data_IF_119907467328
#
_entry.id   IF_119907467328
#
_cell.length_a   1.000
_cell.length_b   1.000
_cell.length_c   1.000
_cell.angle_alpha   90.00
_cell.angle_beta   90.00
_cell.angle_gamma   90.00
#
_symmetry.space_group_name_H-M   'P 1'
#
loop_
_entity.id
_entity.type
_entity.pdbx_description
1 polymer ?
#
# COMPACT_ATOMS: atom_id res chain seq x y z
N UNK A 1 3.21 19.33 -8.42
CA UNK A 1 2.42 19.28 -7.00
C UNK A 1 2.06 20.59 -6.58
N UNK A 2 3.02 21.43 -7.12
CA UNK A 2 2.28 22.97 -7.21
C UNK A 2 0.99 23.27 -7.78
N UNK A 3 0.55 23.02 -9.26
CA UNK A 3 -0.50 23.13 -9.81
C UNK A 3 -1.67 22.96 -9.31
N UNK A 4 -1.41 21.63 -8.82
CA UNK A 4 -2.04 20.64 -8.47
C UNK A 4 -3.02 20.89 -7.40
N UNK A 5 -1.85 21.24 -6.39
CA UNK A 5 -2.38 22.06 -4.68
C UNK A 5 -3.19 23.38 -5.14
N UNK A 6 -2.10 24.45 -5.45
CA UNK A 6 -2.69 25.50 -5.81
C UNK A 6 -4.76 26.08 -6.54
N UNK A 7 -4.54 24.66 -7.45
CA UNK A 7 -5.88 24.62 -8.76
C UNK A 7 -6.99 24.42 -7.21
N UNK A 8 -6.49 23.09 -6.56
CA UNK A 8 -7.54 22.57 -5.53
C UNK A 8 -7.82 23.76 -4.36
N UNK A 9 -6.89 24.15 -4.31
CA UNK A 9 -7.12 25.13 -2.64
C UNK A 9 -7.57 26.21 -3.17
N UNK A 10 -7.59 27.06 -4.51
CA UNK A 10 -8.08 27.80 -4.59
C UNK A 10 -9.62 27.86 -4.89
N UNK A 11 -9.77 26.46 -5.49
CA UNK A 11 -11.59 25.96 -5.27
C UNK A 11 -12.16 25.90 -4.09
N UNK A 12 -11.27 25.01 -3.14
CA UNK A 12 -11.81 25.20 -1.70
C UNK A 12 -11.86 26.60 -0.74
N UNK A 13 -10.63 27.06 -1.21
CA UNK A 13 -10.79 28.84 -0.64
C UNK A 13 -12.03 29.97 -1.01
N UNK A 14 -12.53 29.40 -2.00
CA UNK A 14 -14.27 29.99 -2.99
C UNK A 14 -14.87 29.56 -2.37
N UNK A 15 -14.91 28.76 -2.07
CA UNK A 15 -16.38 27.79 -1.05
C UNK A 15 -15.94 27.99 0.25
N UNK A 16 -15.33 28.76 0.96
CA UNK A 16 -14.98 28.70 2.61
C UNK A 16 -15.18 29.98 3.15
N UNK A 17 -16.59 29.96 3.41
CA UNK A 17 -17.26 30.95 4.07
C UNK A 17 -16.32 32.02 5.08
N UNK A 18 -17.10 32.93 5.86
CA UNK A 18 -16.41 33.78 6.95
C UNK A 18 -15.85 33.05 8.26
N UNK A 19 -16.91 32.44 8.47
CA UNK A 19 -17.06 31.33 9.97
C UNK A 19 -16.06 30.87 9.53
N UNK A 20 -15.22 30.11 8.55
CA UNK A 20 -14.36 29.42 8.81
C UNK A 20 -13.23 29.88 8.38
N UNK A 21 -12.75 30.29 9.77
CA UNK A 21 -11.41 31.79 9.82
C UNK A 21 -9.88 30.75 9.52
N UNK A 22 -10.33 29.12 10.59
CA UNK A 22 -8.73 28.46 11.02
C UNK A 22 -8.68 28.22 9.13
N UNK A 23 -10.00 27.50 8.08
CA UNK A 23 -9.07 27.04 7.30
C UNK A 23 -8.77 27.95 6.61
N UNK A 24 -9.36 29.16 6.06
CA UNK A 24 -8.78 30.37 5.50
C UNK A 24 -7.02 30.37 5.34
N UNK A 25 -6.89 30.99 6.97
CA UNK A 25 -5.79 31.07 7.30
C UNK A 25 -4.77 29.45 7.27
N UNK A 26 -5.59 28.67 7.20
CA UNK A 26 -4.67 27.15 6.40
C UNK A 26 -4.22 27.71 4.79
N UNK A 27 -5.23 27.58 4.15
CA UNK A 27 -5.23 27.38 3.03
C UNK A 27 -4.16 28.61 2.59
N UNK A 28 -4.37 30.18 2.89
CA UNK A 28 -4.15 30.81 2.21
C UNK A 28 -2.45 30.61 2.99
N UNK A 29 -1.98 30.30 3.61
CA UNK A 29 -0.53 29.73 4.19
C UNK A 29 0.30 29.07 3.77
N UNK A 30 -0.65 28.08 3.33
CA UNK A 30 0.01 26.90 1.94
C UNK A 30 0.50 27.10 0.88
N UNK A 31 -0.94 28.02 0.28
CA UNK A 31 -0.95 28.69 -0.93
C UNK A 31 0.39 29.65 -1.16
N UNK A 32 0.87 30.58 -0.10
CA UNK A 32 1.91 31.52 0.16
C UNK A 32 3.33 30.83 0.06
N UNK A 33 3.20 29.77 0.30
CA UNK A 33 4.56 29.13 0.48
C UNK A 33 4.56 28.32 -0.91
N UNK A 34 3.53 27.96 -2.01
CA UNK A 34 4.29 27.11 -3.08
C UNK A 34 4.38 28.67 -4.00
N UNK A 35 3.62 29.75 -3.54
CA UNK A 35 4.18 31.20 -4.72
C UNK A 35 5.55 31.94 -4.47
N UNK A 36 6.30 30.87 -3.66
CA UNK A 36 7.74 31.16 -3.78
C UNK A 36 7.84 32.39 -2.95
N UNK A 37 6.89 32.78 -1.66
CA UNK A 37 7.35 33.75 -0.40
C UNK A 37 8.18 32.49 0.86
N UNK A 38 8.57 31.92 0.26
CA UNK A 38 8.99 31.19 1.84
C UNK A 38 9.16 29.54 1.63
N UNK A 39 9.93 28.95 2.46
CA UNK A 39 10.33 27.29 2.65
C UNK A 39 9.14 26.35 1.44
N UNK A 40 9.49 25.48 1.11
CA UNK A 40 8.32 24.75 0.37
C UNK A 40 7.46 23.86 1.51
N UNK A 41 5.93 23.92 1.73
CA UNK A 41 5.47 23.07 2.70
C UNK A 41 6.08 21.77 2.71
N UNK A 42 5.96 21.28 4.09
CA UNK A 42 5.86 19.74 4.33
C UNK A 42 4.19 18.88 3.86
N UNK A 43 4.62 17.66 4.29
CA UNK A 43 3.50 16.78 3.47
C UNK A 43 2.40 17.12 5.28
N UNK A 44 2.54 17.53 5.95
CA UNK A 44 1.46 17.90 7.26
C UNK A 44 1.14 18.89 7.27
N UNK A 45 1.55 19.68 6.46
CA UNK A 45 0.89 21.23 6.07
C UNK A 45 0.51 21.33 4.93
N UNK A 46 0.57 20.78 4.18
CA UNK A 46 -0.48 20.24 3.22
C UNK A 46 -1.11 19.33 3.31
N UNK A 47 -1.27 18.39 3.64
CA UNK A 47 -2.61 17.93 4.38
C UNK A 47 -3.47 18.42 5.86
N UNK A 48 -2.70 19.50 6.55
CA UNK A 48 -3.79 20.16 7.47
C UNK A 48 -5.22 20.92 6.88
N UNK A 49 -4.73 21.80 5.89
CA UNK A 49 -6.16 22.40 5.20
C UNK A 49 -6.99 21.49 4.60
N UNK A 50 -6.92 20.37 4.18
CA UNK A 50 -7.54 19.85 3.15
C UNK A 50 -8.14 18.50 4.46
N UNK A 51 -7.50 18.46 5.58
CA UNK A 51 -8.14 17.49 6.78
C UNK A 51 -9.59 18.23 7.59
N UNK A 52 -9.17 20.03 7.71
CA UNK A 52 -10.38 20.66 8.17
C UNK A 52 -11.02 20.68 7.06
N UNK A 53 -10.97 20.50 5.67
CA UNK A 53 -12.17 20.87 4.88
C UNK A 53 -12.97 19.68 4.35
N UNK A 54 -12.40 18.40 4.87
CA UNK A 54 -13.02 17.11 5.18
C UNK A 54 -14.20 17.08 6.62
N UNK A 55 -13.13 17.64 7.42
CA UNK A 55 -14.03 17.93 8.94
C UNK A 55 -15.10 19.01 8.88
N UNK A 56 -14.88 19.93 7.78
CA UNK A 56 -16.17 20.57 8.06
C UNK A 56 -17.48 20.19 7.91
N UNK A 57 -17.04 19.00 7.03
CA UNK A 57 -18.38 18.04 6.55
C UNK A 57 -19.40 18.99 5.19
N UNK A 58 -18.81 19.84 4.65
CA UNK A 58 -19.32 20.62 3.89
C UNK A 58 -18.88 19.61 2.00
N UNK A 59 -20.13 19.48 1.59
CA UNK A 59 -19.91 18.12 0.29
C UNK A 59 -19.49 18.39 -0.49
N UNK A 60 -19.40 19.54 -0.92
CA UNK A 60 -18.16 20.42 -1.88
C UNK A 60 -16.71 20.72 -1.76
N UNK A 61 -16.76 21.31 -0.35
CA UNK A 61 -15.37 20.80 0.47
C UNK A 61 -14.79 19.77 0.53
N UNK A 62 -15.88 19.12 0.82
CA UNK A 62 -14.94 17.42 1.07
C UNK A 62 -14.40 17.09 0.24
N UNK A 63 -15.44 16.85 -0.68
CA UNK A 63 -15.70 16.03 -2.10
C UNK A 63 -13.97 16.85 -2.69
N UNK A 64 -14.07 18.07 -3.34
CA UNK A 64 -12.88 18.66 -4.15
C UNK A 64 -11.49 18.03 -2.60
N UNK A 65 -11.47 18.23 -1.47
CA UNK A 65 -10.60 17.97 -0.54
C UNK A 65 -9.79 16.16 -0.48
N UNK A 66 -10.64 15.61 -1.05
CA UNK A 66 -10.73 14.09 -1.05
C UNK A 66 -10.30 13.85 -2.03
N UNK A 67 -10.74 14.47 -3.10
CA UNK A 67 -9.78 14.13 -4.55
C UNK A 67 -8.69 15.16 -4.88
N UNK A 68 -8.54 16.01 -4.25
CA UNK A 68 -6.98 16.39 -3.78
C UNK A 68 -6.15 15.45 -3.34
N UNK A 69 -6.63 14.80 -2.00
CA UNK A 69 -5.95 13.62 -1.36
C UNK A 69 -5.21 12.57 -1.94
N UNK A 70 -6.18 11.97 -3.13
CA UNK A 70 -6.16 10.79 -3.61
C UNK A 70 -5.11 11.48 -5.11
N UNK A 71 -5.26 12.23 -5.70
CA UNK A 71 -4.27 12.71 -6.60
C UNK A 71 -2.90 12.89 -5.87
N UNK A 72 -2.37 13.54 -4.88
CA UNK A 72 -1.59 13.76 -3.82
C UNK A 72 -0.69 12.36 -3.47
N UNK A 73 -1.41 11.31 -3.51
CA UNK A 73 -1.05 9.94 -3.26
C UNK A 73 -0.58 9.45 -4.68
N UNK A 74 -1.87 9.42 -5.25
CA UNK A 74 -1.23 8.87 -6.75
C UNK A 74 -0.16 9.26 -7.41
N UNK A 75 -0.17 10.28 -7.55
CA UNK A 75 1.62 11.11 -7.62
C UNK A 75 2.87 10.80 -6.78
N UNK A 76 2.43 10.80 -5.76
CA UNK A 76 3.76 10.12 -4.88
C UNK A 76 3.81 11.70 -3.89
N UNK A 77 3.02 12.53 -3.75
CA UNK A 77 3.45 13.73 -2.93
C UNK A 77 3.19 13.57 -1.77
N UNK A 78 2.48 13.12 -1.58
CA UNK A 78 1.89 12.43 0.05
C UNK A 78 1.98 10.76 0.00
N UNK A 79 3.38 10.71 0.69
CA UNK A 79 3.69 9.45 1.71
C UNK A 79 3.69 8.52 2.70
N UNK A 80 3.18 9.90 3.24
CA UNK A 80 2.70 10.07 5.07
C UNK A 80 4.03 9.29 5.76
N UNK A 81 5.03 9.13 5.51
CA UNK A 81 6.29 9.04 6.32
C UNK A 81 7.00 9.60 7.54
N UNK A 82 6.22 10.78 7.37
CA UNK A 82 6.33 12.61 8.39
C UNK A 82 5.30 11.66 9.88
N UNK A 83 5.71 12.29 11.05
CA UNK A 83 5.10 12.37 12.09
C UNK A 83 4.17 13.16 11.61
N UNK A 84 3.06 12.99 12.36
CA UNK A 84 1.33 13.75 12.61
C UNK A 84 1.75 15.15 13.02
N UNK A 85 1.20 16.20 13.18
CA UNK A 85 1.48 17.72 13.72
C UNK A 85 0.50 17.23 15.18
N UNK A 86 0.69 17.62 16.33
CA UNK A 86 -0.19 17.70 17.41
C UNK A 86 -1.53 18.53 17.10
N UNK A 87 -1.85 19.58 16.42
CA UNK A 87 -3.12 20.02 15.36
C UNK A 87 -3.42 19.38 14.82
N UNK A 88 -2.88 18.22 13.79
CA UNK A 88 -4.21 17.28 13.17
C UNK A 88 -4.34 16.19 14.08
N UNK A 89 -3.57 15.81 15.04
CA UNK A 89 -4.02 14.67 15.57
C UNK A 89 -5.20 15.29 16.65
N UNK A 90 -5.16 15.93 17.35
CA UNK A 90 -6.36 16.86 17.84
C UNK A 90 -7.76 16.96 17.58
N UNK A 91 -7.31 17.43 15.93
CA UNK A 91 -8.69 17.07 15.19
C UNK A 91 -9.23 16.19 14.79
N UNK A 92 -8.67 14.74 14.86
CA UNK A 92 -8.90 13.72 13.77
C UNK A 92 -9.00 12.86 15.35
N UNK A 93 -10.30 11.54 15.67
CA UNK A 93 -10.28 10.03 16.18
C UNK A 93 -9.06 9.26 16.30
N UNK A 94 -7.94 9.82 16.74
CA UNK A 94 -6.79 8.67 16.49
C UNK A 94 -6.67 7.73 18.06
N UNK A 95 -6.76 7.06 18.47
CA UNK A 95 -6.99 6.40 19.65
C UNK A 95 -5.26 6.66 19.88
N UNK A 96 -5.42 7.52 21.02
CA UNK A 96 -4.61 7.83 21.98
C UNK A 96 -4.45 6.92 23.09
N UNK A 97 -5.14 5.75 23.30
CA UNK A 97 -5.21 5.35 24.75
C UNK A 97 -4.55 3.62 24.57
N UNK A 98 -3.81 3.86 23.67
CA UNK A 98 -2.78 2.54 23.82
C UNK A 98 -1.16 2.89 24.15
N UNK A 99 -0.03 2.05 24.58
CA UNK A 99 0.99 2.56 24.78
C UNK A 99 1.74 2.24 23.32
N UNK A 100 1.25 2.31 22.45
CA UNK A 100 1.42 2.81 21.20
C UNK A 100 1.04 3.89 19.65
N UNK A 101 0.69 4.42 21.09
CA UNK A 101 0.83 5.90 20.56
C UNK A 101 1.50 6.93 20.12
N UNK A 102 3.12 6.68 20.16
CA UNK A 102 3.97 7.30 19.59
C UNK A 102 4.52 6.58 18.13
N UNK A 103 3.13 5.51 17.24
CA UNK A 103 3.65 5.27 16.38
C UNK A 103 2.53 5.51 15.25
N UNK A 104 2.00 6.53 15.69
CA UNK A 104 0.85 6.94 14.56
C UNK A 104 1.56 7.58 13.30
N UNK A 105 1.53 7.38 11.99
CA UNK A 105 1.88 7.65 10.95
C UNK A 105 1.25 8.28 9.92
N UNK A 106 1.92 9.66 10.04
CA UNK A 106 1.03 10.69 9.07
C UNK A 106 0.10 10.01 8.09
N UNK A 107 0.35 8.59 7.43
CA UNK A 107 0.03 8.15 6.62
C UNK A 107 -1.80 7.63 7.46
N UNK A 108 -1.90 7.16 8.48
CA UNK A 108 -2.50 7.20 9.11
C UNK A 108 -3.48 8.12 9.78
N UNK A 109 -3.04 8.95 9.81
CA UNK A 109 -3.92 10.03 9.98
C UNK A 109 -4.63 10.52 8.92
N UNK A 110 -4.34 10.66 7.74
CA UNK A 110 -4.72 10.73 6.15
C UNK A 110 -6.03 9.88 6.05
N UNK A 111 -6.30 8.23 5.90
CA UNK A 111 -6.73 7.29 6.17
C UNK A 111 -7.94 7.59 7.21
N UNK A 112 -7.17 8.35 8.38
CA UNK A 112 -8.66 8.21 9.20
C UNK A 112 -9.44 9.43 8.39
N UNK A 113 -8.82 10.43 8.43
CA UNK A 113 -9.23 11.71 7.95
C UNK A 113 -10.40 10.82 6.94
N UNK A 114 -9.99 10.69 5.79
CA UNK A 114 -10.61 10.01 4.70
C UNK A 114 -11.77 9.50 5.07
N UNK A 115 -11.47 7.95 6.21
CA UNK A 115 -12.63 7.35 6.39
C UNK A 115 -13.55 7.73 6.94
N UNK A 116 -13.23 8.98 7.91
CA UNK A 116 -14.50 10.05 8.78
C UNK A 116 -15.29 10.43 8.13
N UNK A 117 -15.57 10.09 6.36
CA UNK A 117 -16.84 10.38 5.60
C UNK A 117 -16.85 9.18 5.06
N UNK A 118 -17.18 7.97 5.59
CA UNK A 118 -18.11 6.81 5.36
C UNK A 118 -19.57 7.12 5.45
N UNK A 119 -19.95 7.87 6.29
CA UNK A 119 -20.97 7.66 6.74
C UNK A 119 -22.12 9.42 5.93
N UNK A 120 -20.81 10.01 5.34
CA UNK A 120 -21.39 11.55 4.63
C UNK A 120 -22.68 10.81 3.39
N UNK A 121 -23.72 12.26 3.72
CA UNK A 121 -25.37 11.76 3.04
C UNK A 121 -25.12 12.04 1.98
N UNK A 122 -24.04 13.39 1.39
CA UNK A 122 -23.89 13.36 0.22
C UNK A 122 -22.94 12.09 -0.75
N UNK A 123 -23.36 11.69 -1.94
CA UNK A 123 -23.14 10.74 -2.96
C UNK A 123 -21.98 10.73 -3.13
N UNK A 124 -21.29 12.16 -4.02
CA UNK A 124 -20.27 12.44 -4.48
C UNK A 124 -19.37 12.20 -3.70
N UNK A 125 -19.34 12.98 -2.37
CA UNK A 125 -18.43 12.80 -0.85
C UNK A 125 -17.80 11.24 -1.23
N UNK A 126 -18.85 10.34 -0.76
CA UNK A 126 -18.73 8.94 -0.63
C UNK A 126 -18.54 8.70 -1.52
N UNK A 127 -18.72 8.66 -2.82
CA UNK A 127 -17.89 8.45 -4.12
C UNK A 127 -16.54 8.39 -4.02
N UNK A 128 -15.95 9.97 -3.49
CA UNK A 128 -14.46 9.96 -3.08
C UNK A 128 -14.07 9.69 -2.04
N UNK A 129 -14.55 9.07 -1.18
CA UNK A 129 -14.13 8.48 0.02
C UNK A 129 -13.24 7.27 -0.68
N UNK A 130 -14.35 6.38 -1.33
CA UNK A 130 -14.25 5.20 -2.36
C UNK A 130 -12.96 5.35 -2.80
N UNK A 131 -12.65 6.19 -3.44
CA UNK A 131 -11.48 6.36 -4.53
C UNK A 131 -10.16 7.01 -3.94
N UNK A 132 -10.00 7.36 -3.12
CA UNK A 132 -9.29 7.98 -1.81
C UNK A 132 -8.71 6.91 -1.13
N UNK A 133 -9.68 6.61 -0.39
CA UNK A 133 -9.44 4.69 0.37
C UNK A 133 -8.59 3.79 -0.96
N UNK A 134 -8.93 3.58 -1.77
CA UNK A 134 -8.37 2.89 -2.66
C UNK A 134 -7.04 2.97 -2.98
N UNK A 135 -7.11 3.82 -3.75
CA UNK A 135 -5.93 5.00 -4.05
C UNK A 135 -4.67 4.58 -2.84
N UNK A 136 -4.60 4.98 -1.49
CA UNK A 136 -4.15 4.95 -0.16
C UNK A 136 -3.59 3.44 0.02
N UNK A 137 -4.43 2.34 -0.10
CA UNK A 137 -4.04 1.30 0.01
C UNK A 137 -2.91 0.34 -1.05
N UNK A 138 -3.80 0.85 -2.70
CA UNK A 138 -2.95 -0.01 -3.72
C UNK A 138 -1.84 1.00 -4.68
N UNK A 139 -1.72 1.77 -3.39
CA UNK A 139 -0.64 3.22 -4.41
C UNK A 139 0.90 1.85 -3.49
N UNK A 140 1.74 2.25 -4.55
CA UNK A 140 3.33 2.08 -3.98
C UNK A 140 4.21 2.56 -3.55
N UNK A 141 3.42 3.89 -3.48
CA UNK A 141 4.69 5.19 -2.97
C UNK A 141 4.26 5.39 -1.28
N UNK A 142 3.20 4.90 -0.79
CA UNK A 142 2.65 5.11 0.59
C UNK A 142 2.28 3.93 0.52
N UNK A 143 2.74 3.58 2.45
CA UNK A 143 2.41 1.78 3.24
C UNK A 143 1.10 2.61 4.13
N UNK A 144 -0.17 1.68 4.15
CA UNK A 144 -0.68 1.54 4.81
C UNK A 144 -0.79 0.38 5.44
N UNK A 145 -1.21 0.33 7.24
CA UNK A 145 -0.82 -0.70 7.64
C UNK A 145 -1.85 -1.37 9.11
N UNK A 146 -1.71 -2.32 9.26
CA UNK A 146 -2.53 -2.70 10.17
C UNK A 146 -4.03 -2.07 10.97
N UNK A 147 -3.95 -0.80 11.03
CA UNK A 147 -5.53 -0.69 11.82
C UNK A 147 -5.94 0.43 10.89
N UNK A 148 -4.51 1.32 10.01
CA UNK A 148 -5.47 2.09 9.26
C UNK A 148 -5.89 1.28 7.65
N UNK A 149 -5.55 -0.06 7.48
CA UNK A 149 -6.30 -0.76 6.46
C UNK A 149 -7.09 -1.84 6.56
N UNK A 150 -7.51 -1.93 8.08
CA UNK A 150 -9.03 -2.62 8.65
C UNK A 150 -9.47 -1.33 8.98
N UNK A 151 -9.49 -0.15 9.31
CA UNK A 151 -10.46 1.44 9.49
C UNK A 151 -10.72 1.15 7.38
N UNK A 152 -9.84 1.11 6.66
CA UNK A 152 -10.11 1.55 4.96
C UNK A 152 -11.19 0.58 4.50
N UNK A 153 -11.10 -0.53 5.13
CA UNK A 153 -11.97 -1.58 4.56
C UNK A 153 -13.16 -1.65 5.14
N UNK A 154 -13.57 -1.36 6.51
CA UNK A 154 -14.40 -0.78 7.13
C UNK A 154 -15.91 0.02 6.62
N UNK A 155 -14.45 0.78 6.27
CA UNK A 155 -15.32 1.96 5.64
C UNK A 155 -15.64 2.10 4.05
N UNK A 156 -15.05 0.98 3.01
CA UNK A 156 -15.70 0.73 2.32
C UNK A 156 -16.83 -0.35 2.48
N UNK A 157 -17.08 -1.14 3.24
CA UNK A 157 -18.34 -2.00 3.44
C UNK A 157 -19.44 -0.92 4.17
N UNK A 158 -18.88 0.39 5.04
CA UNK A 158 -20.39 0.87 5.31
C UNK A 158 -20.96 1.77 4.41
N UNK A 159 -20.19 2.22 3.53
CA UNK A 159 -20.45 2.45 2.12
C UNK A 159 -21.45 1.72 1.35
N UNK A 160 -20.85 0.05 1.10
CA UNK A 160 -21.97 -0.33 0.10
C UNK A 160 -23.21 -0.84 0.86
N UNK A 161 -23.08 -0.52 2.32
CA UNK A 161 -24.50 -1.29 3.36
C UNK A 161 -25.33 -0.71 3.04
N UNK A 162 -25.14 1.01 3.48
CA UNK A 162 -25.63 2.52 3.36
C UNK A 162 -25.90 3.33 2.45
N UNK A 163 -25.63 3.04 1.30
CA UNK A 163 -25.20 4.04 0.20
C UNK A 163 -26.96 3.95 -0.41
N UNK A 164 -27.48 4.85 -0.40
CA UNK A 164 -28.35 4.92 -1.38
C UNK A 164 -28.17 4.78 -3.07
N UNK A 165 -26.90 4.99 -3.34
CA UNK A 165 -27.04 4.82 -4.89
C UNK A 165 -26.36 3.27 -4.96
N UNK A 166 -27.14 3.33 -5.85
CA UNK A 166 -26.60 1.81 -6.57
C UNK A 166 -25.23 1.70 -7.18
N UNK A 167 -24.94 2.99 -7.68
CA UNK A 167 -23.39 2.99 -8.11
C UNK A 167 -22.68 2.95 -7.10
N UNK A 168 -22.71 3.94 -6.36
CA UNK A 168 -21.75 3.75 -5.41
C UNK A 168 -21.62 2.00 -4.55
N UNK A 169 -22.37 1.92 -4.19
CA UNK A 169 -22.91 0.92 -3.71
C UNK A 169 -21.55 -0.96 -4.42
N UNK A 170 -21.92 -0.27 -5.76
CA UNK A 170 -21.39 -1.44 -6.53
C UNK A 170 -19.71 -0.72 -6.87
N UNK A 171 -19.27 -0.03 -6.95
CA UNK A 171 -18.06 0.79 -6.46
C UNK A 171 -17.67 0.52 -5.43
N UNK A 172 -18.03 0.24 -4.39
CA UNK A 172 -17.63 0.04 -2.87
C UNK A 172 -17.57 -1.52 -2.94
N UNK A 173 -18.15 -2.02 -3.52
CA UNK A 173 -17.89 -3.82 -3.85
C UNK A 173 -17.20 -4.33 -4.52
N UNK A 174 -16.56 -3.29 -6.02
CA UNK A 174 -15.41 -3.63 -6.51
C UNK A 174 -13.78 -3.13 -5.66
N UNK A 175 -13.68 -1.64 -5.18
CA UNK A 175 -13.45 -1.08 -4.25
C UNK A 175 -12.32 -2.13 -3.28
N UNK A 176 -13.86 -2.90 -2.32
CA UNK A 176 -13.40 -3.97 -1.64
C UNK A 176 -12.17 -5.22 -2.00
N UNK A 177 -12.97 -5.66 -2.90
CA UNK A 177 -12.59 -6.96 -3.77
C UNK A 177 -10.78 -6.68 -3.95
N UNK A 178 -10.85 -5.01 -4.84
CA UNK A 178 -9.54 -4.79 -5.25
C UNK A 178 -8.30 -4.31 -4.44
N UNK A 179 -8.76 -3.80 -2.81
CA UNK A 179 -8.22 -3.66 -1.63
C UNK A 179 -7.12 -4.77 -1.31
N UNK A 180 -8.36 -6.13 -1.13
CA UNK A 180 -8.19 -7.31 -0.85
C UNK A 180 -6.96 -8.38 -1.42
N UNK A 181 -7.40 -7.89 -2.59
CA UNK A 181 -6.48 -8.76 -3.77
C UNK A 181 -5.21 -8.21 -3.70
N UNK A 182 -5.04 -6.95 -3.40
CA UNK A 182 -3.86 -6.48 -3.70
C UNK A 182 -2.75 -6.36 -2.49
N UNK A 183 -3.69 -6.48 -1.09
CA UNK A 183 -3.44 -7.01 -0.20
C UNK A 183 -2.46 -8.14 -0.04
N UNK A 184 -3.42 -9.37 -0.42
CA UNK A 184 -2.70 -10.72 -0.66
C UNK A 184 -1.61 -10.61 -1.37
N UNK A 185 -1.69 -9.91 -2.64
CA UNK A 185 -0.35 -10.52 -3.70
C UNK A 185 0.54 -9.91 -3.49
N UNK A 186 0.57 -8.55 -2.40
CA UNK A 186 1.66 -8.00 -1.78
C UNK A 186 2.48 -8.83 -0.26
N UNK A 187 1.66 -9.42 0.16
CA UNK A 187 2.03 -10.50 1.54
C UNK A 187 2.98 -11.72 0.55
N UNK A 188 1.97 -12.34 -0.51
CA UNK A 188 3.06 -13.19 -1.56
C UNK A 188 4.56 -12.61 -1.83
N UNK A 189 4.57 -11.59 -2.29
CA UNK A 189 5.55 -11.07 -3.12
C UNK A 189 6.44 -10.88 -2.29
N UNK A 190 6.38 -10.62 -0.65
CA UNK A 190 7.40 -10.36 0.03
C UNK A 190 7.96 -11.86 0.96
N UNK A 191 6.70 -12.70 0.74
CA UNK A 191 7.14 -13.69 1.15
C UNK A 191 8.15 -14.85 -0.05
N UNK A 192 7.69 -14.70 -1.28
CA UNK A 192 8.94 -14.89 -2.33
C UNK A 192 10.25 -14.48 -2.35
N UNK A 193 10.42 -13.00 -1.82
CA UNK A 193 11.51 -12.19 -1.88
C UNK A 193 13.00 -12.41 -0.50
N UNK A 194 11.41 -13.03 0.48
CA UNK A 194 12.32 -13.24 1.77
C UNK A 194 13.13 -14.72 1.61
N UNK A 195 12.40 -15.36 0.91
CA UNK A 195 12.26 -16.73 1.06
C UNK A 195 13.74 -16.91 0.01
N UNK A 196 13.67 -15.96 -0.99
CA UNK A 196 15.01 -15.56 -2.14
C UNK A 196 16.54 -15.39 -1.67
N UNK A 197 16.25 -14.16 -0.66
CA UNK A 197 17.15 -13.72 -0.23
C UNK A 197 17.91 -15.19 1.03
N UNK A 198 17.35 -15.75 1.51
CA UNK A 198 17.84 -16.67 2.78
C UNK A 198 18.28 -18.44 1.77
N UNK A 199 18.00 -18.07 0.69
CA UNK A 199 18.41 -19.19 -0.54
C UNK A 199 20.21 -18.41 -0.99
N UNK A 200 20.25 -17.24 -1.19
CA UNK A 200 21.10 -16.13 -1.51
C UNK A 200 22.24 -16.37 -0.46
N UNK A 201 21.76 -16.55 0.62
CA UNK A 201 22.98 -16.27 1.96
C UNK A 201 23.09 -17.69 2.42
N UNK A 202 23.25 -18.87 1.56
CA UNK A 202 23.93 -20.47 1.97
C UNK A 202 25.58 -19.65 1.04
N UNK A 203 26.66 -19.91 1.82
CA UNK A 203 28.03 -19.41 0.85
C UNK A 203 28.43 -21.05 0.31
N UNK A 204 29.00 -20.35 -0.43
CA UNK A 204 29.22 -21.69 -1.62
C UNK A 204 29.75 -23.25 -0.90
N UNK A 205 29.16 -23.89 -1.54
CA UNK A 205 30.31 -25.28 -0.74
C UNK A 205 31.91 -24.84 -0.92
N UNK A 206 32.20 -25.36 0.13
CA UNK A 206 34.22 -25.08 -0.32
C UNK A 206 34.28 -26.06 -1.13
N UNK A 207 35.14 -25.36 -2.03
CA UNK A 207 35.92 -25.67 -3.29
C UNK A 207 37.16 -26.75 -2.50
N UNK A 208 36.73 -28.52 -3.28
CA UNK A 208 37.69 -29.42 -2.76
C UNK A 208 38.67 -28.99 -3.20
N UNK A 209 39.69 -28.89 -1.93
CA UNK A 209 41.09 -28.52 -1.90
C UNK A 209 41.50 -29.39 -2.45
N UNK A 210 42.41 -29.94 -3.70
CA UNK A 210 43.22 -30.95 -4.15
C UNK A 210 44.25 -31.63 -3.28
N UNK A 211 44.17 -32.44 -2.74
CA UNK A 211 45.37 -32.76 -1.78
C UNK A 211 46.59 -33.25 -2.90
N UNK A 212 47.75 -32.49 -2.60
CA UNK A 212 49.00 -33.07 -3.27
C UNK A 212 49.22 -33.88 -1.95
N UNK A 213 49.38 -35.28 -2.63
CA UNK A 213 50.21 -36.22 -2.08
C UNK A 213 51.75 -36.12 -2.70
N UNK A 214 52.90 -36.00 -1.81
CA UNK A 214 54.15 -36.24 -1.68
C UNK A 214 54.25 -37.72 -2.56
N UNK A 215 55.38 -38.41 -3.10
CA UNK A 215 55.78 -38.98 -3.64
C UNK A 215 56.85 -39.84 -2.77
N UNK A 216 56.81 -41.07 -2.48
CA UNK A 216 57.22 -42.22 -2.06
C UNK A 216 57.46 -43.14 -2.46
N UNK A 217 58.83 -43.76 -3.28
CA UNK A 217 59.35 -44.56 -4.42
C UNK A 217 58.88 -45.83 -3.95
N UNK A 218 58.23 -46.75 -4.47
CA UNK A 218 59.34 -48.31 -4.98
C UNK A 218 58.37 -49.19 -6.39
N UNK A 219 59.39 -49.26 -7.37
CA UNK A 219 59.65 -50.50 -7.49
C UNK A 219 58.79 -51.09 -8.58
N UNK A 220 58.72 -50.78 -9.78
CA UNK A 220 58.67 -51.79 -10.84
C UNK A 220 57.56 -53.55 -10.87
N UNK A 221 56.92 -53.50 -11.87
CA UNK A 221 57.03 -54.31 -13.35
C UNK A 221 55.70 -54.44 -13.92
N UNK A 222 55.56 -54.55 -15.64
CA UNK A 222 54.39 -54.76 -15.87
C UNK A 222 54.34 -56.12 -16.00
N UNK A 223 53.44 -56.96 -17.11
CA UNK A 223 52.34 -55.99 -18.13
C UNK A 223 51.11 -57.10 -18.28
N UNK A 224 50.27 -56.50 -18.97
CA UNK A 224 49.55 -57.27 -19.69
C UNK A 224 47.91 -57.48 -19.04
N UNK A 225 46.41 -57.63 -19.67
CA UNK A 225 45.85 -58.01 -20.83
C UNK A 225 44.67 -57.40 -20.92
N UNK A 226 43.97 -57.61 -22.21
CA UNK A 226 43.03 -57.95 -23.09
C UNK A 226 41.32 -58.04 -21.57
N UNK A 227 40.28 -57.48 -22.34
CA UNK A 227 39.58 -57.85 -23.47
C UNK A 227 38.12 -57.44 -22.90
N UNK A 228 37.30 -57.33 -23.75
CA UNK A 228 35.77 -57.08 -24.05
C UNK A 228 34.75 -56.71 -22.61
N UNK A 229 33.75 -56.12 -23.15
CA UNK A 229 32.60 -55.93 -24.09
C UNK A 229 31.86 -55.67 -23.68
N UNK A 230 30.52 -54.84 -24.94
CA UNK A 230 29.28 -55.06 -25.43
C UNK A 230 28.48 -55.12 -24.38
N UNK A 231 26.99 -54.18 -24.90
CA UNK A 231 25.71 -54.32 -24.81
C UNK A 231 25.14 -53.62 -23.52
N UNK A 232 23.92 -52.74 -23.77
CA UNK A 232 22.83 -52.72 -24.76
C UNK A 232 21.41 -52.31 -24.50
N UNK A 233 20.58 -51.98 -24.35
CA UNK A 233 18.87 -52.01 -24.27
C UNK A 233 18.33 -51.27 -23.03
N UNK A 234 17.70 -49.98 -23.14
CA UNK A 234 16.63 -49.72 -23.99
C UNK A 234 15.45 -50.13 -22.70
N UNK A 235 14.50 -49.30 -22.76
CA UNK A 235 12.69 -49.70 -22.43
C UNK A 235 12.59 -48.86 -20.91
N UNK A 236 11.29 -48.44 -20.93
CA UNK A 236 10.54 -47.90 -21.76
C UNK A 236 9.50 -46.36 -20.65
N UNK A 237 8.91 -45.79 -21.51
CA UNK A 237 7.87 -45.08 -20.85
C UNK A 237 6.49 -45.79 -19.67
N UNK A 238 6.29 -44.68 -19.03
CA UNK A 238 4.42 -44.78 -19.20
C UNK A 238 4.39 -42.92 -18.71
N UNK A 239 3.76 -42.43 -19.58
CA UNK A 239 2.99 -41.19 -19.57
C UNK A 239 1.08 -41.65 -17.91
N UNK A 240 1.07 -40.68 -17.57
CA UNK A 240 -0.26 -40.70 -17.71
C UNK A 240 -1.18 -39.84 -15.74
N UNK A 241 -1.66 -38.65 -16.61
CA UNK A 241 -2.47 -38.60 -15.78
C UNK A 241 -2.73 -37.93 -14.46
N UNK A 242 -3.09 -36.48 -13.96
CA UNK A 242 -3.80 -35.34 -13.93
C UNK A 242 -5.36 -35.41 -13.35
N UNK A 243 -5.58 -34.79 -12.27
CA UNK A 243 -6.68 -34.61 -11.12
C UNK A 243 -7.90 -35.37 -11.51
N UNK A 244 -8.38 -35.54 -9.98
CA UNK A 244 -9.98 -35.23 -9.81
C UNK A 244 -10.43 -34.27 -8.89
N UNK A 245 -10.85 -33.67 -9.89
CA UNK A 245 -12.30 -32.80 -9.09
C UNK A 245 -13.52 -33.72 -8.80
N UNK A 246 -13.96 -33.37 -7.51
CA UNK A 246 -15.50 -33.36 -7.57
C UNK A 246 -15.98 -32.72 -6.24
N UNK A 247 -17.21 -31.50 -6.71
CA UNK A 247 -18.02 -31.17 -6.16
C UNK A 247 -18.93 -32.35 -5.21
N UNK A 248 -19.24 -32.50 -4.48
CA UNK A 248 -20.61 -32.84 -3.99
C UNK A 248 -21.42 -31.87 -2.65
N UNK A 249 -22.50 -31.23 -3.46
CA UNK A 249 -23.83 -30.79 -2.95
C UNK A 249 -24.58 -31.61 -2.00
N UNK A 250 -24.62 -31.39 -0.65
CA UNK A 250 -26.39 -31.93 -0.24
C UNK A 250 -26.83 -31.15 0.89
N UNK A 251 -27.73 -30.23 1.38
CA UNK A 251 -28.47 -29.74 2.13
C UNK A 251 -27.97 -29.34 3.38
#
# INVERSE_FOLDING_TARGET
>A
METLVERSYSKIRKLTGRAQKELRDALDGVLAKIAGKTARPDEAEIFYPLCLAILGRQPKQASQALDCIEKLISYGYLRGAGPVDAATMAKLPLKEKDEDAAKVTLMDAIVTCICSCNDHHDEEVQLQVLKAVLQAVTSRTCEVHEHSLLKSVRACYHIHLVSKNTMNQTVAKATLQQMVNVVFQRMEHMEETLHANDVAAVPPPPEAVASVEVREDSNHSLPDDAADGVDAAEKAESDHAMYPGTLKAAM
#
